data_IF_023327393301
#
_entry.id   IF_023327393301
#
_cell.length_a   1.000
_cell.length_b   1.000
_cell.length_c   1.000
_cell.angle_alpha   90.00
_cell.angle_beta   90.00
_cell.angle_gamma   90.00
#
_symmetry.space_group_name_H-M   'P 1'
#
loop_
_entity.id
_entity.type
_entity.pdbx_description
1 polymer ?
#
# COMPACT_ATOMS: atom_id res chain seq x y z
N UNK A 1 -4.13 -10.81 -5.88
CA UNK A 1 -4.68 -9.68 -5.68
C UNK A 1 -6.17 -9.75 -5.58
N UNK A 2 -6.82 -10.88 -5.72
CA UNK A 2 -8.50 -10.99 -5.97
C UNK A 2 -8.97 -10.86 -4.94
N UNK A 3 -8.52 -11.81 -3.95
CA UNK A 3 -8.37 -12.34 -2.33
C UNK A 3 -8.50 -10.66 -1.57
N UNK A 4 -7.11 -10.06 -1.66
CA UNK A 4 -6.92 -8.69 -1.53
C UNK A 4 -8.08 -7.69 -1.79
N UNK A 5 -8.34 -8.01 -2.81
CA UNK A 5 -9.43 -6.94 -3.31
C UNK A 5 -11.13 -7.35 -2.94
N UNK A 6 -11.80 -8.67 -2.48
CA UNK A 6 -12.38 -8.76 -1.85
C UNK A 6 -12.20 -8.50 -0.44
N UNK A 7 -11.74 -8.44 0.40
CA UNK A 7 -11.11 -7.73 1.73
C UNK A 7 -11.32 -6.35 1.97
N UNK A 8 -11.36 -5.35 0.80
CA UNK A 8 -11.99 -4.30 0.64
C UNK A 8 -13.36 -4.29 0.70
N UNK A 9 -14.13 -5.09 0.75
CA UNK A 9 -15.61 -5.06 0.57
C UNK A 9 -16.24 -5.77 1.71
N UNK A 10 -15.89 -6.29 2.74
CA UNK A 10 -15.71 -6.98 3.46
C UNK A 10 -15.16 -6.60 5.03
N UNK A 11 -14.43 -5.45 5.19
CA UNK A 11 -13.21 -4.96 6.08
C UNK A 11 -13.58 -3.40 6.22
N UNK A 12 -14.16 -2.85 6.36
CA UNK A 12 -14.41 -1.56 6.18
C UNK A 12 -13.40 -0.45 7.41
N UNK A 13 -12.64 -1.32 8.10
CA UNK A 13 -11.35 -0.56 8.52
C UNK A 13 -10.40 -0.36 7.64
N UNK A 14 -10.17 -1.83 7.14
CA UNK A 14 -9.10 -1.77 5.85
C UNK A 14 -9.02 -0.91 5.02
N UNK A 15 -10.51 -0.82 4.46
CA UNK A 15 -11.01 0.14 3.14
C UNK A 15 -10.20 1.12 3.88
N UNK A 16 -11.03 2.06 4.60
CA UNK A 16 -11.16 3.05 5.52
C UNK A 16 -9.36 3.46 5.19
N UNK A 17 -8.80 2.94 5.72
CA UNK A 17 -7.17 2.30 5.87
C UNK A 17 -6.59 2.52 4.58
N UNK A 18 -6.70 1.78 3.17
CA UNK A 18 -6.20 1.63 2.08
C UNK A 18 -6.68 2.94 1.29
N UNK A 19 -7.77 3.27 1.52
CA UNK A 19 -8.44 4.79 0.76
C UNK A 19 -7.82 5.78 1.40
N UNK A 20 -7.29 6.17 2.70
CA UNK A 20 -6.45 7.11 3.88
C UNK A 20 -4.88 6.85 2.47
N UNK A 21 -4.45 6.17 2.55
CA UNK A 21 -2.54 6.01 1.84
C UNK A 21 -3.62 6.38 0.53
N UNK A 22 -4.27 5.96 -0.40
CA UNK A 22 -4.58 6.22 -1.75
C UNK A 22 -4.18 7.76 -1.71
N UNK A 23 -5.54 8.80 -0.99
CA UNK A 23 -5.67 10.09 -0.86
C UNK A 23 -4.30 10.99 -0.48
N UNK A 24 -3.02 9.95 0.62
CA UNK A 24 -1.90 10.81 0.75
C UNK A 24 -0.92 10.71 -0.36
N UNK A 25 -1.00 9.72 -1.18
CA UNK A 25 -0.10 9.91 -2.25
C UNK A 25 -0.65 10.57 -3.40
N UNK A 26 -2.15 10.50 -3.72
CA UNK A 26 -2.48 11.15 -4.53
C UNK A 26 -2.39 13.16 -4.35
N UNK A 27 -2.57 13.75 -3.06
CA UNK A 27 -2.29 14.82 -2.74
C UNK A 27 -1.09 15.17 -2.74
N UNK A 28 0.48 14.37 -2.66
CA UNK A 28 1.56 14.49 -2.08
C UNK A 28 2.04 15.06 -4.25
N UNK A 29 0.86 14.41 -5.07
CA UNK A 29 0.98 13.64 -6.25
C UNK A 29 0.94 14.93 -7.23
N UNK A 30 -0.30 15.87 -6.77
CA UNK A 30 -0.78 17.27 -7.02
C UNK A 30 -0.53 18.10 -6.58
N UNK A 31 0.44 17.99 -5.56
CA UNK A 31 1.31 18.78 -5.10
C UNK A 31 2.29 19.52 -5.91
N UNK A 32 2.74 18.64 -7.03
CA UNK A 32 3.54 18.99 -8.22
C UNK A 32 3.02 19.25 -9.55
N UNK A 33 1.93 19.05 -10.01
CA UNK A 33 0.94 19.28 -11.33
C UNK A 33 -0.14 18.41 -10.95
N UNK A 34 -1.30 19.09 -10.84
CA UNK A 34 -2.63 18.51 -11.14
C UNK A 34 -2.45 17.82 -12.56
N UNK A 35 -2.78 15.67 -12.40
CA UNK A 35 -3.09 15.58 -13.52
C UNK A 35 -4.69 15.31 -14.12
N UNK A 36 -5.31 15.72 -12.87
CA UNK A 36 -6.99 15.85 -12.99
C UNK A 36 -7.81 14.58 -13.28
N UNK A 37 -6.92 13.68 -12.17
CA UNK A 37 -7.54 12.53 -11.94
C UNK A 37 -7.74 12.49 -10.47
N UNK A 38 -8.65 11.34 -10.09
CA UNK A 38 -9.05 11.16 -9.16
C UNK A 38 -8.73 9.93 -8.44
N UNK A 39 -8.59 9.36 -9.57
CA UNK A 39 -7.30 7.87 -9.26
C UNK A 39 -6.19 7.27 -9.68
N UNK A 40 -5.25 6.83 -8.74
CA UNK A 40 -4.12 6.62 -8.67
C UNK A 40 -3.16 5.33 -9.51
N UNK A 41 -4.29 4.54 -10.29
CA UNK A 41 -4.27 3.93 -11.35
C UNK A 41 -4.59 1.90 -10.36
N UNK A 42 -4.14 1.31 -11.35
CA UNK A 42 -4.62 -0.10 -10.80
C UNK A 42 -5.97 -0.52 -10.17
N UNK A 43 -6.70 0.71 -10.51
CA UNK A 43 -8.45 0.52 -9.61
C UNK A 43 -8.42 0.95 -8.23
N UNK A 44 -7.54 1.88 -7.48
CA UNK A 44 -7.56 2.65 -6.00
C UNK A 44 -8.70 3.47 -6.23
N UNK A 45 -9.34 3.44 -5.32
CA UNK A 45 -9.15 2.69 -3.86
C UNK A 45 -9.63 1.97 -3.77
N UNK A 46 -10.84 1.43 -4.86
CA UNK A 46 -11.36 -0.05 -4.55
C UNK A 46 -11.27 -1.40 -5.26
N UNK A 47 -9.58 -1.11 -5.73
CA UNK A 47 -9.17 -2.61 -6.05
C UNK A 47 -7.90 -2.48 -5.71
N UNK A 48 -6.86 -3.53 -5.15
CA UNK A 48 -5.94 -3.66 -4.75
C UNK A 48 -4.98 -3.48 -6.26
N UNK A 49 -3.78 -2.52 -5.99
CA UNK A 49 -2.94 -1.77 -6.83
C UNK A 49 -1.88 -2.93 -7.28
N UNK A 50 -0.99 -3.61 -8.10
CA UNK A 50 0.22 -4.33 -7.72
C UNK A 50 1.25 -4.06 -7.17
N UNK A 51 1.33 -5.58 -5.95
CA UNK A 51 2.15 -5.60 -4.60
C UNK A 51 2.98 -4.53 -4.75
N UNK A 52 4.04 -4.67 -5.73
CA UNK A 52 5.20 -3.81 -5.64
C UNK A 52 5.13 -2.69 -5.95
N UNK A 53 3.88 -1.76 -6.20
CA UNK A 53 3.72 0.02 -6.04
C UNK A 53 3.50 0.02 -4.41
N UNK A 54 2.68 -0.96 -3.94
CA UNK A 54 1.98 -0.54 -2.49
C UNK A 54 3.13 -1.18 -1.81
N UNK A 55 3.81 -1.91 -1.98
CA UNK A 55 5.37 -2.02 -0.81
C UNK A 55 5.74 -0.67 -1.11
N UNK A 56 6.39 -0.12 -2.31
CA UNK A 56 6.80 0.82 -2.60
C UNK A 56 6.79 2.03 -1.90
N UNK A 57 5.46 1.92 -1.49
CA UNK A 57 4.80 3.20 -1.21
C UNK A 57 4.75 3.29 0.35
N UNK A 58 4.41 1.87 1.12
CA UNK A 58 4.85 1.74 2.34
C UNK A 58 6.57 2.03 3.07
N UNK A 59 7.27 1.21 1.89
CA UNK A 59 8.48 2.07 2.36
C UNK A 59 8.87 3.35 2.04
N UNK A 60 8.74 4.03 1.08
CA UNK A 60 8.66 5.47 0.94
C UNK A 60 8.03 6.18 2.19
N UNK A 61 7.35 5.57 2.76
CA UNK A 61 6.35 6.59 4.13
C UNK A 61 6.45 5.45 5.64
N UNK A 62 6.59 4.57 5.81
CA UNK A 62 7.13 3.57 6.83
C UNK A 62 5.89 3.21 7.02
N UNK A 63 5.76 2.07 8.15
CA UNK A 63 5.02 1.32 8.10
C UNK A 63 3.59 1.80 9.22
N UNK A 64 2.56 0.87 8.83
CA UNK A 64 0.84 1.75 8.94
C UNK A 64 0.47 2.37 7.83
N UNK A 65 0.98 2.99 7.32
CA UNK A 65 0.77 3.82 5.82
C UNK A 65 -0.45 3.15 4.76
N UNK A 66 0.20 2.07 4.60
CA UNK A 66 -0.34 1.46 3.39
C UNK A 66 -0.81 -0.31 3.66
N UNK A 67 -1.53 -0.66 4.20
CA UNK A 67 -1.96 -1.99 4.76
C UNK A 67 -1.24 -3.54 3.44
N UNK A 68 -1.90 -2.94 2.53
CA UNK A 68 -1.26 -4.21 1.76
C UNK A 68 0.13 -4.29 1.24
N UNK A 69 0.43 -3.13 1.34
CA UNK A 69 2.22 -2.58 1.25
C UNK A 69 3.01 -3.37 2.44
N UNK A 70 2.12 -2.70 3.18
CA UNK A 70 2.94 -3.65 4.91
C UNK A 70 2.33 -5.25 4.74
N UNK A 71 1.47 -5.75 4.51
CA UNK A 71 1.55 -6.88 5.22
C UNK A 71 2.63 -7.86 3.70
N UNK A 72 2.73 -7.13 2.43
CA UNK A 72 3.59 -7.65 1.80
C UNK A 72 4.75 -7.40 2.16
N UNK A 73 5.34 -6.48 2.66
CA UNK A 73 6.63 -6.32 3.55
C UNK A 73 7.16 -7.06 4.49
N UNK A 74 5.55 -7.59 5.41
CA UNK A 74 6.03 -8.45 6.24
C UNK A 74 6.45 -9.55 6.40
N UNK A 75 5.41 -10.38 5.03
CA UNK A 75 5.58 -11.43 4.50
C UNK A 75 7.29 -11.63 3.57
N UNK A 76 7.56 -10.77 3.03
CA UNK A 76 8.99 -10.95 3.08
C UNK A 76 10.26 -10.43 3.90
N UNK A 77 9.91 -9.63 4.90
CA UNK A 77 10.75 -10.03 6.24
C UNK A 77 11.28 -10.80 6.73
N UNK A 78 10.34 -11.83 6.55
CA UNK A 78 10.81 -13.01 7.13
C UNK A 78 11.32 -14.49 6.71
N UNK A 79 11.67 -13.89 4.80
CA UNK A 79 12.30 -14.62 3.57
C UNK A 79 13.99 -14.28 4.26
N UNK A 80 14.78 -15.67 4.36
CA UNK A 80 15.68 -15.86 4.58
C UNK A 80 17.21 -14.57 3.23
N UNK A 81 16.55 -14.85 1.76
CA UNK A 81 17.23 -13.95 1.11
C UNK A 81 16.81 -12.61 1.12
N UNK A 82 15.65 -11.98 2.13
CA UNK A 82 15.76 -10.50 2.29
C UNK A 82 16.41 -10.17 3.71
N UNK A 83 17.17 -11.18 4.40
CA UNK A 83 17.67 -10.49 4.95
C UNK A 83 18.66 -9.43 5.15
N UNK A 84 19.24 -8.78 5.79
CA UNK A 84 19.85 -7.53 5.90
C UNK A 84 19.57 -6.40 4.24
N UNK A 85 18.08 -6.93 3.97
CA UNK A 85 17.77 -5.99 2.72
C UNK A 85 16.80 -5.15 3.49
N UNK A 86 15.47 -6.01 4.25
CA UNK A 86 14.56 -5.71 5.06
C UNK A 86 15.15 -5.78 6.55
N UNK A 87 14.31 -4.73 7.26
CA UNK A 87 14.30 -5.01 8.70
C UNK A 87 13.04 -5.53 8.85
N UNK A 88 13.61 -6.78 9.96
CA UNK A 88 12.65 -7.41 10.83
C UNK A 88 11.62 -6.76 11.73
N UNK A 89 12.39 -6.15 12.35
CA UNK A 89 11.95 -5.54 13.61
C UNK A 89 10.78 -3.62 12.98
N UNK A 90 10.82 -3.71 12.00
CA UNK A 90 10.28 -2.73 11.40
C UNK A 90 8.98 -2.79 11.14
N UNK A 91 9.21 -4.08 10.15
CA UNK A 91 7.82 -4.59 8.67
C UNK A 91 6.73 -6.37 9.84
N UNK A 92 7.66 -6.48 10.74
CA UNK A 92 6.92 -7.74 11.70
C UNK A 92 6.65 -7.79 13.05
#
# INVERSE_FOLDING_TARGET
MREMTERLQQDEDLAAAYRRAHESYLAERDAIEPLGTTFTGGGMPDRVKCLHVVMAHSLAKGPGVNPFGDEALALLAVEPAMAGILDREVWV
#
